data_IF_194020062289
#
_entry.id   IF_194020062289
#
_cell.length_a   1.000
_cell.length_b   1.000
_cell.length_c   1.000
_cell.angle_alpha   90.00
_cell.angle_beta   90.00
_cell.angle_gamma   90.00
#
_symmetry.space_group_name_H-M   'P 1'
#
loop_
_entity.id
_entity.type
_entity.pdbx_description
1 polymer ?
#
# COMPACT_ATOMS: atom_id res chain seq x y z
N UNK A 1 -36.73 -11.05 12.00
CA UNK A 1 -35.72 -12.08 12.54
C UNK A 1 -35.20 -12.37 11.53
N UNK A 2 -33.68 -12.03 11.09
CA UNK A 2 -32.84 -12.82 10.31
C UNK A 2 -33.13 -14.19 10.80
N UNK A 3 -33.01 -15.26 10.22
CA UNK A 3 -33.14 -16.96 10.87
C UNK A 3 -31.88 -17.04 9.84
N UNK A 4 -30.91 -16.46 9.04
CA UNK A 4 -29.73 -16.93 8.72
C UNK A 4 -28.86 -16.27 7.88
N UNK A 5 -27.57 -15.47 8.35
CA UNK A 5 -26.64 -14.82 7.31
C UNK A 5 -25.86 -15.63 7.01
N UNK A 6 -25.69 -15.84 5.64
CA UNK A 6 -24.25 -16.38 4.91
C UNK A 6 -23.84 -15.46 4.60
N UNK A 7 -21.80 -15.56 4.66
CA UNK A 7 -21.26 -14.70 3.40
C UNK A 7 -20.97 -15.45 2.60
N UNK A 8 -21.79 -14.65 1.49
CA UNK A 8 -21.02 -14.68 -0.01
C UNK A 8 -19.31 -14.74 0.05
N UNK A 9 -19.04 -15.54 0.43
CA UNK A 9 -17.44 -15.40 -0.14
C UNK A 9 -16.89 -15.43 -1.23
N UNK A 10 -17.62 -15.84 -2.50
CA UNK A 10 -17.21 -15.81 -3.88
C UNK A 10 -17.54 -14.31 -4.54
N UNK A 11 -18.66 -13.43 -3.80
CA UNK A 11 -19.23 -12.56 -4.36
C UNK A 11 -18.02 -11.58 -3.83
N UNK A 12 -17.69 -11.18 -2.84
CA UNK A 12 -16.67 -10.92 -1.87
C UNK A 12 -15.13 -10.32 -2.68
N UNK A 13 -14.92 -11.93 -2.64
CA UNK A 13 -13.69 -12.11 -3.53
C UNK A 13 -13.60 -11.60 -4.97
N UNK A 14 -14.98 -11.33 -5.96
CA UNK A 14 -14.97 -11.13 -6.66
C UNK A 14 -14.79 -9.38 -6.43
N UNK A 15 -15.57 -9.14 -5.47
CA UNK A 15 -15.60 -7.21 -5.63
C UNK A 15 -14.25 -7.11 -5.04
N UNK A 16 -13.65 -7.59 -4.37
CA UNK A 16 -11.71 -7.27 -3.47
C UNK A 16 -10.88 -7.86 -4.61
N UNK A 17 -10.97 -8.05 -5.78
CA UNK A 17 -10.40 -8.08 -7.69
C UNK A 17 -10.50 -7.28 -8.25
N UNK A 18 -11.89 -6.82 -8.25
CA UNK A 18 -12.79 -5.40 -9.10
C UNK A 18 -11.59 -4.62 -9.04
N UNK A 19 -11.85 -3.90 -10.43
CA UNK A 19 -11.66 -2.61 -10.93
C UNK A 19 -11.70 -1.55 -9.77
N UNK A 20 -12.73 -1.47 -9.05
CA UNK A 20 -12.84 -0.08 -8.27
C UNK A 20 -12.35 -0.12 -6.43
N UNK A 21 -11.60 -1.41 -6.65
CA UNK A 21 -10.92 -1.74 -4.88
C UNK A 21 -9.28 -1.78 -6.02
N UNK A 22 -9.11 -1.72 -7.10
CA UNK A 22 -7.67 -1.44 -7.82
C UNK A 22 -7.18 -0.37 -7.60
N UNK A 23 -8.09 0.38 -8.18
CA UNK A 23 -8.29 2.08 -8.19
C UNK A 23 -8.08 2.70 -7.20
N UNK A 24 -8.82 2.31 -6.00
CA UNK A 24 -8.82 2.24 -4.37
C UNK A 24 -7.47 2.48 -4.18
N UNK A 25 -6.63 1.16 -3.95
CA UNK A 25 -5.19 0.86 -3.93
C UNK A 25 -4.38 1.55 -4.46
N UNK A 26 -4.75 1.87 -5.89
CA UNK A 26 -3.73 2.51 -6.56
C UNK A 26 -3.24 3.95 -6.06
N UNK A 27 -4.70 4.61 -6.33
CA UNK A 27 -4.68 5.90 -5.53
C UNK A 27 -4.12 6.39 -4.23
N UNK A 28 -4.26 5.02 -2.96
CA UNK A 28 -3.49 5.64 -1.70
C UNK A 28 -2.16 5.21 -2.02
N UNK A 29 -1.54 4.13 -2.88
CA UNK A 29 0.01 4.22 -3.47
C UNK A 29 0.54 5.58 -3.67
N UNK A 30 -0.21 6.31 -4.98
CA UNK A 30 0.35 7.33 -5.06
C UNK A 30 0.38 8.43 -4.12
N UNK A 31 -0.74 8.32 -2.95
CA UNK A 31 -0.37 9.46 -2.09
C UNK A 31 0.60 9.09 -1.36
N UNK A 32 0.39 7.60 -0.66
CA UNK A 32 2.01 7.58 -0.11
C UNK A 32 3.62 8.04 -1.17
N UNK A 33 3.41 7.27 -1.80
CA UNK A 33 4.55 7.54 -3.05
C UNK A 33 4.85 9.75 -3.18
N UNK A 34 3.77 10.18 -3.04
CA UNK A 34 3.73 11.89 -2.76
C UNK A 34 4.81 11.98 -1.40
N UNK A 35 4.32 11.79 -0.66
CA UNK A 35 4.61 11.47 0.87
C UNK A 35 6.03 11.37 0.70
N UNK A 36 6.24 10.14 0.48
CA UNK A 36 8.09 9.47 0.65
C UNK A 36 8.61 10.57 -0.61
N UNK A 37 8.11 11.12 -1.59
CA UNK A 37 9.37 12.14 -2.62
C UNK A 37 9.24 13.07 -1.80
N UNK A 38 8.33 13.91 -0.97
CA UNK A 38 8.92 14.83 0.18
C UNK A 38 9.32 15.01 0.61
N UNK A 39 10.14 13.89 1.30
CA UNK A 39 11.58 13.29 2.28
C UNK A 39 12.44 12.96 2.04
N UNK A 40 12.44 12.95 0.86
CA UNK A 40 14.23 12.53 0.07
C UNK A 40 14.46 13.52 -0.73
N UNK A 41 15.35 13.60 -0.68
CA UNK A 41 16.41 14.31 -1.74
C UNK A 41 15.86 14.80 -3.36
N UNK A 42 15.31 15.79 -3.84
CA UNK A 42 14.81 16.12 -5.01
C UNK A 42 15.52 15.36 -6.26
N UNK A 43 14.44 14.47 -6.96
CA UNK A 43 14.78 13.76 -8.21
C UNK A 43 15.26 12.49 -7.40
N UNK A 44 15.02 12.44 -6.40
CA UNK A 44 15.22 10.76 -5.52
C UNK A 44 13.84 9.79 -6.31
N UNK A 45 14.30 8.65 -7.02
CA UNK A 45 13.13 7.71 -8.00
C UNK A 45 12.30 7.24 -7.19
N UNK A 46 11.32 7.19 -7.03
CA UNK A 46 9.94 6.37 -5.84
C UNK A 46 9.18 5.66 -7.16
N UNK A 47 8.63 4.85 -7.23
CA UNK A 47 8.03 4.10 -8.15
C UNK A 47 6.80 3.21 -7.54
N UNK A 48 5.87 3.56 -7.84
CA UNK A 48 4.66 2.21 -7.70
C UNK A 48 4.30 1.45 -9.35
N UNK A 49 4.06 0.28 -7.75
CA UNK A 49 3.84 -0.82 -9.21
C UNK A 49 2.69 -1.75 -8.49
N UNK A 50 1.42 -1.79 -9.16
CA UNK A 50 0.39 -2.13 -9.05
C UNK A 50 0.64 -3.41 -9.37
N UNK A 51 0.08 -4.73 -8.56
CA UNK A 51 -0.22 -6.37 -8.72
C UNK A 51 -1.71 -7.24 -7.95
N UNK A 52 -1.71 -8.28 -8.32
CA UNK A 52 -2.92 -8.53 -8.29
C UNK A 52 -2.53 -10.18 -7.16
N UNK A 53 -3.14 -10.08 -5.65
CA UNK A 53 -3.42 -11.23 -5.20
C UNK A 53 -4.88 -11.31 -4.94
N UNK A 54 -5.26 -11.75 -3.82
CA UNK A 54 -6.26 -12.66 -3.28
C UNK A 54 -7.52 -11.30 -3.54
N UNK A 55 -7.11 -9.95 -3.52
CA UNK A 55 -7.26 -8.73 -3.69
C UNK A 55 -6.54 -7.37 -4.25
N UNK A 56 -6.71 -6.30 -4.83
CA UNK A 56 -6.28 -5.49 -5.40
C UNK A 56 -4.76 -5.06 -4.47
N UNK A 57 -3.88 -4.82 -5.22
CA UNK A 57 -2.17 -4.40 -4.31
C UNK A 57 -1.13 -3.47 -4.88
N UNK A 58 -0.05 -2.97 -4.30
CA UNK A 58 0.33 -1.97 -4.97
C UNK A 58 1.75 -2.11 -4.06
N UNK A 59 2.71 -1.67 -4.59
CA UNK A 59 3.62 -1.59 -4.14
C UNK A 59 4.39 -0.47 -4.33
N UNK A 60 5.60 0.53 -3.27
CA UNK A 60 6.02 2.12 -3.29
C UNK A 60 7.32 1.41 -2.71
N UNK A 61 8.23 1.86 -4.00
CA UNK A 61 9.91 0.94 -3.88
C UNK A 61 10.81 2.30 -4.21
N UNK A 62 11.73 3.12 -2.78
CA UNK A 62 12.57 3.90 -3.43
C UNK A 62 13.60 3.37 -3.84
N UNK A 63 13.39 3.53 -5.56
CA UNK A 63 14.92 2.93 -6.27
C UNK A 63 16.14 3.45 -6.43
N UNK A 64 16.27 4.13 -5.43
CA UNK A 64 17.84 4.41 -4.48
C UNK A 64 18.35 3.62 -3.89
N UNK A 65 19.96 3.26 -4.18
CA UNK A 65 20.52 2.35 -3.10
C UNK A 65 21.01 2.69 -2.02
N UNK A 66 20.83 3.86 -1.71
CA UNK A 66 20.68 4.94 -0.47
C UNK A 66 19.07 4.57 0.37
N UNK A 67 17.64 3.54 -0.45
CA UNK A 67 16.54 3.75 -0.07
C UNK A 67 16.40 3.12 1.62
N UNK A 68 17.83 2.41 1.65
CA UNK A 68 17.77 1.71 3.43
C UNK A 68 17.88 2.06 4.24
N UNK A 69 18.69 3.11 3.67
CA UNK A 69 19.54 3.69 4.50
C UNK A 69 18.70 4.90 5.28
N UNK A 70 18.22 5.40 4.40
CA UNK A 70 16.85 6.53 5.03
C UNK A 70 15.76 6.02 5.60
N UNK A 71 14.96 4.36 4.70
CA UNK A 71 14.28 3.85 5.82
C UNK A 71 14.78 3.49 7.10
N UNK A 72 15.88 2.99 7.41
CA UNK A 72 16.26 2.65 8.38
C UNK A 72 16.52 3.75 9.61
N UNK A 73 17.10 5.00 8.95
CA UNK A 73 17.37 6.44 9.83
C UNK A 73 15.84 7.37 10.02
N UNK A 74 15.18 7.40 9.35
CA UNK A 74 14.00 8.21 9.15
C UNK A 74 12.51 7.53 9.00
N UNK A 75 12.53 6.27 8.76
CA UNK A 75 11.39 5.50 8.75
C UNK A 75 10.17 6.56 7.13
N UNK A 76 11.07 6.57 5.84
CA UNK A 76 10.76 7.40 5.15
C UNK A 76 9.48 6.84 4.69
N UNK A 77 8.97 4.92 4.65
CA UNK A 77 8.38 4.43 3.87
C UNK A 77 7.35 4.35 4.79
N UNK A 78 7.69 3.94 5.91
CA UNK A 78 6.73 3.36 7.64
C UNK A 78 5.54 5.13 7.95
N UNK A 79 6.60 5.91 7.78
CA UNK A 79 5.82 7.54 8.20
C UNK A 79 4.99 7.46 7.16
N UNK A 80 5.76 7.89 6.31
CA UNK A 80 4.76 8.19 4.76
C UNK A 80 3.34 7.39 4.75
N UNK A 81 3.34 6.03 5.40
CA UNK A 81 2.34 4.98 4.77
C UNK A 81 1.63 5.43 6.13
N UNK A 82 1.70 5.62 7.18
CA UNK A 82 1.20 5.99 8.93
C UNK A 82 0.75 7.08 8.29
N UNK A 83 0.69 8.45 7.82
CA UNK A 83 0.40 9.84 7.59
C UNK A 83 -0.83 9.76 6.55
N UNK A 84 -0.80 8.59 5.48
CA UNK A 84 -1.64 8.00 4.90
C UNK A 84 -3.14 7.04 5.15
N UNK A 85 -2.69 7.23 6.87
CA UNK A 85 -3.87 6.31 7.65
C UNK A 85 -3.67 4.43 7.54
N UNK A 86 -2.68 4.40 6.87
CA UNK A 86 -2.16 2.83 6.55
C UNK A 86 -1.55 2.29 8.04
N UNK A 87 -1.96 1.10 8.62
CA UNK A 87 -1.36 0.22 9.44
C UNK A 87 -0.23 0.02 8.96
N UNK A 88 0.95 0.04 9.16
CA UNK A 88 2.09 -0.52 9.25
C UNK A 88 2.60 -2.46 10.07
N UNK A 89 2.84 -2.99 9.77
CA UNK A 89 2.89 -4.46 10.54
C UNK A 89 4.37 -5.18 10.07
N UNK A 90 4.78 -5.35 11.12
CA UNK A 90 5.92 -5.59 11.36
C UNK A 90 5.94 -7.50 10.45
N UNK A 91 6.88 -7.59 9.48
CA UNK A 91 6.96 -8.37 8.57
C UNK A 91 7.19 -10.06 9.18
N UNK A 92 7.76 -9.92 10.40
CA UNK A 92 8.17 -10.72 11.28
C UNK A 92 6.85 -11.08 12.52
N UNK A 93 5.92 -10.83 12.28
CA UNK A 93 4.31 -10.66 13.29
C UNK A 93 3.32 -11.35 11.82
N UNK A 94 3.84 -11.90 11.05
CA UNK A 94 2.94 -13.12 10.23
C UNK A 94 3.13 -14.71 10.75
#
# INVERSE_FOLDING_TARGET
MLERLELDTRGIREFLGGAEVRTLVDGVAVDVQARVRARLPPGTPVRVKPYTTDRGAASVTIADVRGMAWQARDGVLTRAAGEAGIEVKDWRSG
#
